data_IF_138450425090
#
_entry.id   IF_138450425090
#
_cell.length_a   1.000
_cell.length_b   1.000
_cell.length_c   1.000
_cell.angle_alpha   90.00
_cell.angle_beta   90.00
_cell.angle_gamma   90.00
#
_symmetry.space_group_name_H-M   'P 1'
#
loop_
_entity.id
_entity.type
_entity.pdbx_description
1 polymer ?
#
# COMPACT_ATOMS: atom_id res chain seq x y z
N UNK A 1 49.67 -7.01 1.75
CA UNK A 1 49.41 -6.68 0.37
C UNK A 1 47.44 -5.80 0.93
N UNK A 2 47.10 -5.20 0.81
CA UNK A 2 46.16 -4.48 1.08
C UNK A 2 45.08 -4.75 -0.49
N UNK A 3 44.40 -5.27 -0.64
CA UNK A 3 43.39 -5.13 -1.76
C UNK A 3 42.53 -3.96 -1.73
N UNK A 4 43.10 -2.95 -2.84
CA UNK A 4 42.44 -1.43 -3.09
C UNK A 4 40.91 -1.84 -3.73
N UNK A 5 39.86 -2.31 -3.14
CA UNK A 5 38.81 -2.31 -3.62
C UNK A 5 38.16 -1.05 -4.62
N UNK A 6 38.38 -1.25 -5.99
CA UNK A 6 38.58 -0.37 -7.10
C UNK A 6 37.23 0.00 -6.91
N UNK A 7 36.48 0.91 -6.17
CA UNK A 7 34.69 1.11 -5.97
C UNK A 7 34.79 1.46 -7.47
N UNK A 8 34.09 1.34 -8.96
CA UNK A 8 33.06 1.26 -9.94
C UNK A 8 32.32 2.50 -9.06
N UNK A 9 32.34 3.80 -10.10
CA UNK A 9 31.23 4.86 -9.90
C UNK A 9 29.99 4.38 -10.09
N UNK A 10 28.56 4.10 -9.54
CA UNK A 10 27.58 3.36 -10.20
C UNK A 10 26.52 4.65 -9.88
N UNK A 11 25.95 4.90 -11.39
CA UNK A 11 25.03 5.62 -11.72
C UNK A 11 23.97 5.19 -11.47
N UNK A 12 22.76 6.13 -10.48
CA UNK A 12 21.13 6.03 -10.53
C UNK A 12 20.88 5.79 -11.55
N UNK A 13 20.18 4.84 -12.24
CA UNK A 13 19.37 5.04 -13.09
C UNK A 13 17.97 5.39 -13.15
N UNK A 14 17.17 4.79 -12.58
CA UNK A 14 16.11 4.69 -11.80
C UNK A 14 16.01 4.61 -10.37
N UNK A 15 14.99 5.73 -10.06
CA UNK A 15 14.09 5.35 -8.67
C UNK A 15 12.76 4.82 -8.81
N UNK A 16 12.49 3.55 -8.42
CA UNK A 16 10.73 3.42 -8.30
C UNK A 16 10.70 3.94 -6.65
N UNK A 17 8.97 3.86 -6.41
CA UNK A 17 8.37 3.92 -5.26
C UNK A 17 7.57 3.08 -5.32
N UNK A 18 7.71 2.14 -4.11
CA UNK A 18 6.72 1.12 -3.47
C UNK A 18 6.01 1.41 -2.69
N UNK A 19 5.25 0.05 -2.29
CA UNK A 19 4.62 -0.18 -0.56
C UNK A 19 5.55 -0.97 -0.22
N UNK A 20 6.08 -0.75 1.39
CA UNK A 20 6.50 -1.07 2.39
C UNK A 20 5.71 -2.26 2.66
N UNK A 21 6.07 -3.59 2.83
CA UNK A 21 5.91 -4.29 3.44
C UNK A 21 5.91 -4.01 5.01
N UNK A 22 4.60 -4.52 5.82
CA UNK A 22 4.90 -4.53 7.65
C UNK A 22 6.00 -5.14 8.15
N UNK A 23 6.73 -6.02 7.47
CA UNK A 23 8.13 -6.27 7.85
C UNK A 23 9.56 -5.49 7.64
N UNK A 24 9.21 -4.65 6.22
CA UNK A 24 10.63 -3.83 6.12
C UNK A 24 10.17 -3.06 6.86
N UNK A 25 8.63 -2.32 7.45
CA UNK A 25 8.34 -1.33 8.00
C UNK A 25 9.49 -1.39 9.51
N UNK A 26 9.07 -2.59 10.01
CA UNK A 26 9.71 -3.19 11.59
C UNK A 26 11.40 -3.21 11.55
N UNK A 27 11.73 -3.06 10.78
CA UNK A 27 13.15 -3.07 10.85
C UNK A 27 13.69 -2.06 10.12
N UNK A 28 13.05 -1.27 9.61
CA UNK A 28 13.77 0.12 9.30
C UNK A 28 13.47 1.24 11.02
N UNK A 29 12.38 0.81 11.79
CA UNK A 29 12.11 1.39 12.73
C UNK A 29 13.28 0.98 13.68
N UNK A 30 13.32 2.20 14.72
CA UNK A 30 14.14 2.28 15.31
C UNK A 30 13.78 1.70 16.85
N UNK A 31 12.09 2.25 16.75
CA UNK A 31 11.56 2.47 18.57
C UNK A 31 10.07 1.35 17.95
N UNK A 32 9.49 0.81 18.69
CA UNK A 32 7.82 0.45 18.80
C UNK A 32 7.32 1.79 19.55
N UNK A 33 6.25 2.16 19.07
CA UNK A 33 5.73 3.28 19.54
C UNK A 33 4.32 2.39 20.36
N UNK A 34 4.19 2.68 22.02
CA UNK A 34 3.50 2.05 22.33
C UNK A 34 2.32 2.93 23.75
N UNK A 35 2.88 4.38 23.49
CA UNK A 35 1.54 5.21 24.14
C UNK A 35 1.89 6.52 23.51
N UNK A 36 0.64 7.27 23.23
CA UNK A 36 0.34 8.49 23.08
C UNK A 36 0.89 10.06 23.75
N UNK A 37 1.41 9.03 25.08
CA UNK A 37 2.16 10.33 25.87
C UNK A 37 3.57 11.12 25.33
N UNK A 38 4.00 12.16 24.95
CA UNK A 38 4.50 12.84 24.63
C UNK A 38 6.08 13.31 25.52
N UNK A 39 5.54 13.97 26.79
CA UNK A 39 6.56 14.51 27.88
C UNK A 39 5.83 14.36 29.48
N UNK A 40 6.86 13.83 30.04
CA UNK A 40 6.49 13.96 31.62
C UNK A 40 6.47 15.17 31.69
N UNK A 41 6.26 15.25 33.40
CA UNK A 41 6.18 16.29 33.81
C UNK A 41 7.97 17.27 34.08
N UNK A 42 8.43 16.51 34.19
CA UNK A 42 10.11 16.78 34.15
C UNK A 42 10.50 17.24 32.67
N UNK A 43 9.76 17.52 31.82
CA UNK A 43 10.28 17.94 30.44
C UNK A 43 10.53 16.78 29.52
N UNK A 44 11.45 15.54 29.81
CA UNK A 44 11.50 14.57 29.60
C UNK A 44 10.58 13.28 28.70
N UNK A 45 11.01 12.93 27.35
CA UNK A 45 10.20 12.61 26.79
C UNK A 45 10.09 11.20 27.18
N UNK A 46 8.22 10.80 27.22
CA UNK A 46 8.30 9.13 27.41
C UNK A 46 9.03 8.23 26.19
N UNK A 47 10.05 7.19 27.22
CA UNK A 47 10.18 6.02 26.26
C UNK A 47 8.90 5.14 25.46
N UNK A 48 9.29 4.97 24.41
CA UNK A 48 8.33 4.24 23.33
C UNK A 48 6.93 5.14 23.31
N UNK A 49 6.94 6.64 23.53
CA UNK A 49 5.77 7.65 23.27
C UNK A 49 6.19 7.94 21.77
N UNK A 50 5.70 8.86 21.55
CA UNK A 50 5.73 9.53 20.29
C UNK A 50 6.48 10.66 20.03
N UNK A 51 7.61 11.22 21.10
CA UNK A 51 8.32 11.70 21.10
C UNK A 51 9.72 10.73 21.46
N UNK A 52 10.14 9.73 21.23
CA UNK A 52 10.92 9.19 22.24
C UNK A 52 12.02 9.50 21.48
N UNK A 53 13.40 9.88 22.22
CA UNK A 53 14.67 10.39 21.30
C UNK A 53 15.40 9.47 20.26
N UNK A 54 15.04 7.83 20.44
CA UNK A 54 15.00 7.36 19.51
C UNK A 54 14.85 7.49 18.11
N UNK A 55 14.23 8.07 17.86
CA UNK A 55 13.30 8.72 16.31
C UNK A 55 14.07 10.08 16.01
N UNK A 56 15.54 10.30 16.93
CA UNK A 56 15.79 11.61 16.54
C UNK A 56 15.58 12.58 17.99
N UNK A 57 16.66 13.37 18.06
CA UNK A 57 16.29 14.75 19.15
C UNK A 57 16.32 15.65 18.11
N UNK A 58 15.77 16.80 18.82
CA UNK A 58 15.73 18.10 18.16
C UNK A 58 16.23 19.76 18.90
N UNK A 59 16.88 18.99 20.37
CA UNK A 59 17.18 20.03 21.41
C UNK A 59 19.00 19.74 21.64
N UNK A 60 19.27 21.09 21.28
CA UNK A 60 20.51 21.25 21.39
C UNK A 60 21.22 20.41 22.60
N UNK A 61 22.49 19.75 22.25
CA UNK A 61 23.55 19.07 23.28
C UNK A 61 22.76 17.47 23.45
N UNK A 62 21.42 16.98 22.83
CA UNK A 62 21.01 16.00 23.16
C UNK A 62 22.10 14.93 22.10
N UNK A 63 21.91 14.12 22.63
CA UNK A 63 22.55 12.95 21.60
C UNK A 63 21.30 12.02 21.28
N UNK A 64 20.85 10.96 20.12
CA UNK A 64 19.99 10.22 19.53
C UNK A 64 20.91 9.23 20.22
N UNK A 65 19.92 8.30 20.93
CA UNK A 65 20.16 6.86 21.56
C UNK A 65 20.50 5.89 20.06
N UNK A 66 20.33 5.92 19.10
CA UNK A 66 19.89 5.03 18.32
C UNK A 66 21.51 5.01 17.44
N UNK A 67 22.18 6.19 17.21
CA UNK A 67 23.34 6.55 16.42
C UNK A 67 24.11 6.94 16.97
N UNK A 68 24.01 7.57 18.15
CA UNK A 68 24.79 8.57 18.89
C UNK A 68 24.93 9.69 18.07
N UNK A 69 24.17 10.45 17.12
CA UNK A 69 24.29 11.68 16.35
C UNK A 69 23.74 12.70 17.04
N UNK A 70 24.33 14.13 17.33
CA UNK A 70 23.65 15.23 17.20
C UNK A 70 22.35 15.54 16.39
N UNK A 71 21.38 16.66 16.69
CA UNK A 71 20.00 17.09 16.37
C UNK A 71 20.61 17.34 14.91
N UNK A 72 22.03 18.10 14.78
CA UNK A 72 22.33 18.93 13.76
C UNK A 72 22.63 17.96 12.30
N UNK A 73 23.27 16.63 12.60
CA UNK A 73 23.78 15.76 11.93
C UNK A 73 22.74 14.52 11.39
N UNK A 74 21.50 14.48 12.34
CA UNK A 74 21.42 13.16 12.08
C UNK A 74 19.52 13.63 11.22
N UNK A 75 18.89 12.70 10.25
CA UNK A 75 17.87 12.79 9.56
C UNK A 75 17.06 12.44 10.48
N UNK A 76 17.17 12.22 11.84
CA UNK A 76 16.06 11.00 12.89
C UNK A 76 15.87 9.69 11.89
N UNK A 77 15.61 8.88 12.61
CA UNK A 77 14.79 7.69 12.62
C UNK A 77 13.66 7.06 12.47
N UNK A 78 12.98 6.34 11.56
CA UNK A 78 11.44 6.11 11.99
C UNK A 78 11.22 5.39 12.98
N UNK A 79 10.26 5.79 13.66
CA UNK A 79 9.01 4.40 14.59
C UNK A 79 8.21 4.06 13.57
N UNK A 80 7.78 2.90 14.82
CA UNK A 80 6.27 2.12 14.52
C UNK A 80 5.57 1.61 15.94
N UNK A 81 4.33 2.22 14.98
CA UNK A 81 2.78 1.68 15.96
C UNK A 81 2.31 0.22 14.92
N UNK A 82 2.53 -0.18 16.16
CA UNK A 82 1.83 -1.60 15.83
C UNK A 82 0.48 -2.03 15.89
N UNK A 83 -0.18 -2.28 14.79
CA UNK A 83 -1.88 -1.99 14.82
C UNK A 83 -2.25 -2.84 15.56
N UNK A 84 -3.41 -3.44 16.53
CA UNK A 84 -4.44 -4.54 17.20
C UNK A 84 -5.25 -5.38 15.93
N UNK A 85 -5.69 -4.03 15.19
CA UNK A 85 -6.62 -4.36 13.79
C UNK A 85 -6.21 -3.70 12.59
N UNK A 86 -6.31 -4.37 11.55
CA UNK A 86 -5.88 -4.20 10.23
C UNK A 86 -6.70 -2.60 10.00
N UNK A 87 -6.00 -1.71 9.37
CA UNK A 87 -7.01 -0.24 8.86
C UNK A 87 -6.50 0.29 7.43
N UNK A 88 -8.01 0.53 7.09
CA UNK A 88 -7.46 0.77 5.69
C UNK A 88 -6.63 1.78 5.03
N UNK A 89 -5.65 2.25 4.75
CA UNK A 89 -5.15 3.45 4.22
C UNK A 89 -5.91 4.47 3.14
N UNK A 90 -6.19 5.29 3.54
CA UNK A 90 -7.63 6.54 3.01
C UNK A 90 -6.68 6.95 1.69
N UNK A 91 -5.76 6.74 1.47
CA UNK A 91 -5.01 7.61 -0.17
C UNK A 91 -4.95 5.99 -0.84
N UNK A 92 -5.03 5.00 -0.34
CA UNK A 92 -5.36 3.73 -1.52
C UNK A 92 -6.72 3.29 -1.24
N UNK A 93 -7.60 3.85 -1.13
CA UNK A 93 -9.04 3.23 -1.12
C UNK A 93 -9.38 3.30 -2.47
N UNK A 94 -9.61 4.28 -3.74
CA UNK A 94 -9.85 3.64 -4.99
C UNK A 94 -8.55 2.64 -5.53
N UNK A 95 -7.99 1.98 -5.52
CA UNK A 95 -6.84 0.81 -5.96
C UNK A 95 -7.55 -0.43 -5.45
N UNK A 96 -7.52 0.06 -4.10
CA UNK A 96 -8.58 -1.94 -3.08
C UNK A 96 -10.17 -1.74 -3.88
N UNK A 97 -11.02 -0.40 -4.16
CA UNK A 97 -11.93 -0.80 -4.77
C UNK A 97 -11.87 -1.16 -6.48
N UNK A 98 -10.85 -0.80 -7.01
CA UNK A 98 -10.79 -0.95 -7.96
C UNK A 98 -10.39 -3.12 -8.38
N UNK A 99 -9.24 -3.31 -7.15
CA UNK A 99 -9.12 -4.90 -7.03
C UNK A 99 -9.91 -5.48 -6.95
N UNK A 100 -11.39 -5.02 -6.03
CA UNK A 100 -12.32 -5.89 -5.19
C UNK A 100 -13.61 -6.19 -6.40
N UNK A 101 -13.69 -4.95 -7.27
CA UNK A 101 -14.29 -4.88 -8.35
C UNK A 101 -13.81 -5.91 -9.65
N UNK A 102 -12.58 -6.08 -9.67
CA UNK A 102 -12.03 -6.90 -10.93
C UNK A 102 -11.81 -8.46 -10.31
N UNK A 103 -11.59 -8.93 -8.85
CA UNK A 103 -11.66 -10.14 -8.39
C UNK A 103 -12.43 -10.60 -8.09
N UNK A 104 -12.87 -12.09 -7.66
CA UNK A 104 -13.70 -12.29 -7.47
C UNK A 104 -13.76 -12.80 -5.76
N UNK A 105 -14.89 -12.44 -5.02
CA UNK A 105 -14.98 -12.65 -3.93
C UNK A 105 -14.84 -14.14 -3.04
N UNK A 106 -14.83 -15.00 -3.82
CA UNK A 106 -14.54 -16.06 -3.36
C UNK A 106 -12.98 -16.80 -3.54
N UNK A 107 -12.82 -17.05 -4.96
CA UNK A 107 -11.32 -17.59 -5.53
C UNK A 107 -10.33 -16.74 -5.58
N UNK A 108 -10.80 -15.30 -5.64
CA UNK A 108 -9.90 -14.20 -5.58
C UNK A 108 -9.06 -13.86 -7.21
N UNK A 109 -9.59 -14.88 -8.29
CA UNK A 109 -9.20 -15.08 -9.71
C UNK A 109 -9.45 -13.25 -10.15
N UNK A 110 -9.12 -13.17 -10.97
CA UNK A 110 -9.54 -11.87 -11.83
C UNK A 110 -10.78 -12.34 -12.31
N UNK A 111 -11.53 -11.19 -12.83
CA UNK A 111 -12.96 -11.87 -13.59
C UNK A 111 -13.24 -11.81 -14.81
N UNK A 112 -11.79 -11.85 -15.79
CA UNK A 112 -11.73 -11.90 -17.09
C UNK A 112 -11.64 -13.48 -17.38
N UNK A 113 -12.27 -13.96 -18.49
CA UNK A 113 -12.04 -15.07 -19.20
C UNK A 113 -10.37 -15.39 -19.80
N UNK A 114 -10.64 -16.75 -19.60
CA UNK A 114 -9.01 -17.33 -19.64
C UNK A 114 -8.99 -18.54 -20.71
N UNK A 115 -10.22 -18.84 -21.39
CA UNK A 115 -10.07 -19.40 -22.65
C UNK A 115 -10.15 -18.82 -24.09
N UNK A 116 -9.30 -19.26 -24.44
CA UNK A 116 -9.57 -18.76 -25.76
C UNK A 116 -10.82 -18.78 -26.96
N UNK A 117 -10.83 -17.68 -27.92
CA UNK A 117 -12.22 -16.84 -28.12
C UNK A 117 -13.06 -15.98 -27.77
N UNK A 118 -12.57 -15.52 -26.64
CA UNK A 118 -13.02 -14.92 -25.97
C UNK A 118 -12.89 -13.42 -25.80
N UNK A 119 -11.83 -13.05 -26.34
CA UNK A 119 -11.14 -11.64 -26.57
C UNK A 119 -11.78 -11.04 -27.30
N UNK A 120 -11.59 -9.96 -26.75
CA UNK A 120 -13.00 -8.47 -27.35
C UNK A 120 -11.83 -8.31 -28.61
N UNK A 121 -10.97 -8.51 -28.90
CA UNK A 121 -10.18 -8.32 -30.54
C UNK A 121 -10.70 -9.51 -31.75
N UNK A 122 -9.63 -9.01 -32.79
CA UNK A 122 -10.17 -9.61 -33.80
C UNK A 122 -9.52 -11.41 -34.02
N UNK A 123 -8.66 -11.78 -33.01
CA UNK A 123 -7.66 -12.61 -32.94
C UNK A 123 -8.84 -14.23 -32.02
N UNK A 124 -8.86 -15.20 -32.61
CA UNK A 124 -9.80 -16.15 -32.27
C UNK A 124 -8.99 -17.02 -31.01
N UNK A 125 -8.05 -17.04 -31.39
CA UNK A 125 -6.98 -17.94 -30.28
C UNK A 125 -7.00 -17.50 -29.20
N UNK A 126 -6.85 -15.91 -28.90
CA UNK A 126 -6.81 -15.28 -27.85
C UNK A 126 -7.81 -15.10 -26.88
N UNK A 127 -7.49 -15.63 -25.50
CA UNK A 127 -8.28 -15.01 -24.31
C UNK A 127 -8.25 -13.21 -23.86
N UNK A 128 -9.46 -13.42 -23.14
CA UNK A 128 -9.92 -12.13 -22.88
C UNK A 128 -8.56 -11.43 -21.60
N UNK A 129 -8.43 -12.53 -21.16
CA UNK A 129 -7.07 -12.32 -20.09
C UNK A 129 -6.03 -11.84 -21.12
N UNK A 130 -5.49 -12.52 -21.61
CA UNK A 130 -4.51 -12.47 -22.48
C UNK A 130 -4.06 -11.33 -23.72
N UNK A 131 -5.48 -11.07 -24.30
CA UNK A 131 -5.95 -9.28 -24.70
C UNK A 131 -5.48 -8.22 -23.87
N UNK A 132 -5.89 -8.13 -22.47
CA UNK A 132 -5.68 -7.15 -21.49
C UNK A 132 -4.19 -7.20 -21.19
N UNK A 133 -3.73 -8.28 -20.69
CA UNK A 133 -2.27 -8.23 -20.14
C UNK A 133 -1.25 -8.31 -21.58
N UNK A 134 -1.86 -8.19 -22.57
CA UNK A 134 -0.57 -7.87 -23.74
C UNK A 134 -0.94 -5.77 -24.18
N UNK A 135 -2.03 -5.78 -23.83
CA UNK A 135 -2.41 -4.51 -24.11
C UNK A 135 -1.65 -3.59 -22.77
N UNK A 136 -1.86 -4.06 -21.52
CA UNK A 136 -1.61 -3.73 -20.37
C UNK A 136 0.14 -3.41 -20.40
N UNK A 137 1.03 -4.48 -20.82
CA UNK A 137 2.50 -4.38 -21.25
C UNK A 137 2.89 -3.58 -22.16
N UNK A 138 2.35 -3.11 -23.39
CA UNK A 138 2.38 -2.71 -24.80
C UNK A 138 2.56 -1.15 -24.04
N UNK A 139 1.33 -0.75 -23.20
CA UNK A 139 1.60 0.68 -22.76
C UNK A 139 2.39 0.67 -21.73
N UNK A 140 2.99 0.16 -20.93
CA UNK A 140 4.04 0.05 -19.93
C UNK A 140 5.59 0.29 -20.25
N UNK A 141 4.94 -0.51 -22.21
CA UNK A 141 6.59 -0.28 -22.21
C UNK A 141 6.76 1.12 -23.21
N UNK A 142 5.77 1.78 -23.69
CA UNK A 142 5.93 2.94 -24.64
C UNK A 142 5.59 4.00 -23.38
N UNK A 143 4.92 4.31 -22.52
CA UNK A 143 4.48 5.03 -21.91
C UNK A 143 4.62 5.07 -20.13
N UNK A 144 5.14 4.20 -19.91
CA UNK A 144 5.58 4.00 -18.35
C UNK A 144 4.19 3.57 -17.43
N UNK A 145 4.68 3.18 -16.00
CA UNK A 145 3.47 2.77 -15.20
C UNK A 145 3.20 3.90 -14.50
N UNK A 146 2.12 4.04 -14.24
CA UNK A 146 1.64 5.91 -13.89
C UNK A 146 1.03 7.09 -14.52
N UNK A 147 1.50 6.81 -16.09
CA UNK A 147 0.96 7.00 -17.30
C UNK A 147 -0.75 7.31 -17.26
N UNK A 148 -1.03 8.45 -17.97
CA UNK A 148 -2.73 8.67 -18.48
C UNK A 148 -3.28 7.46 -19.36
N UNK A 149 -2.28 6.89 -20.19
CA UNK A 149 -2.61 5.30 -20.82
C UNK A 149 -2.72 4.42 -20.38
N UNK A 150 -1.89 4.50 -19.29
CA UNK A 150 -2.01 3.28 -18.39
C UNK A 150 -3.46 3.16 -17.75
N UNK A 151 -3.72 4.32 -16.82
CA UNK A 151 -5.03 4.37 -15.95
C UNK A 151 -6.17 4.17 -16.43
N UNK A 152 -6.11 4.60 -17.62
CA UNK A 152 -7.41 4.43 -18.81
C UNK A 152 -7.69 2.71 -19.34
N UNK A 153 -6.78 2.09 -19.74
CA UNK A 153 -6.78 0.75 -19.31
C UNK A 153 -7.21 0.09 -18.36
N UNK A 154 -6.50 0.45 -17.21
CA UNK A 154 -6.82 -0.10 -16.02
C UNK A 154 -8.20 -0.09 -15.53
N UNK A 155 -9.02 1.54 -16.01
CA UNK A 155 -10.08 1.52 -15.62
C UNK A 155 -11.55 0.80 -16.43
N UNK A 156 -10.64 0.13 -17.88
CA UNK A 156 -11.22 -0.16 -19.03
C UNK A 156 -11.68 -2.04 -18.54
N UNK A 157 -10.76 -2.19 -17.84
CA UNK A 157 -10.56 -4.10 -17.06
C UNK A 157 -11.39 -3.42 -15.84
N UNK A 158 -11.57 -2.45 -14.65
CA UNK A 158 -12.37 -2.41 -13.73
C UNK A 158 -14.00 -2.21 -14.23
N UNK A 159 -14.65 -1.97 -15.77
CA UNK A 159 -15.56 -1.51 -15.97
C UNK A 159 -15.85 -2.90 -16.59
N UNK A 160 -15.24 -3.90 -17.62
CA UNK A 160 -15.48 -5.55 -17.65
C UNK A 160 -15.83 -6.00 -16.43
N UNK A 161 -15.09 -5.92 -15.28
CA UNK A 161 -14.63 -7.01 -14.70
C UNK A 161 -16.12 -6.75 -13.49
N UNK A 162 -16.78 -5.73 -13.10
CA UNK A 162 -17.37 -5.25 -12.14
C UNK A 162 -18.27 -5.81 -12.13
N UNK A 163 -19.04 -6.62 -10.96
CA UNK A 163 -20.24 -7.54 -10.89
C UNK A 163 -21.32 -7.07 -10.99
N UNK A 164 -21.66 -5.77 -11.61
CA UNK A 164 -23.07 -5.41 -12.48
C UNK A 164 -22.82 -6.38 -13.83
N UNK A 165 -21.43 -6.49 -14.35
CA UNK A 165 -21.26 -6.98 -15.73
C UNK A 165 -21.03 -8.55 -15.41
N UNK A 166 -20.88 -8.79 -14.73
CA UNK A 166 -19.79 -10.30 -14.18
C UNK A 166 -21.13 -10.99 -13.11
N UNK A 167 -21.72 -11.19 -13.44
CA UNK A 167 -22.32 -11.83 -12.12
C UNK A 167 -22.90 -13.37 -11.73
N UNK A 168 -21.03 -13.80 -12.26
CA UNK A 168 -21.11 -15.14 -12.03
C UNK A 168 -19.34 -15.27 -12.50
N UNK A 169 -18.91 -15.80 -11.10
CA UNK A 169 -17.67 -15.95 -11.73
C UNK A 169 -17.48 -16.92 -12.67
N UNK A 170 -16.77 -16.68 -13.49
CA UNK A 170 -16.47 -18.10 -14.34
C UNK A 170 -15.03 -18.64 -14.05
N UNK A 171 -14.63 -18.90 -13.09
CA UNK A 171 -13.49 -20.11 -12.47
C UNK A 171 -13.82 -20.65 -11.83
N UNK A 172 -14.89 -20.17 -10.15
CA UNK A 172 -15.62 -20.90 -9.26
C UNK A 172 -17.28 -21.15 -9.30
N UNK A 173 -17.53 -20.44 -10.05
CA UNK A 173 -19.17 -20.28 -10.16
C UNK A 173 -19.74 -19.70 -8.92
N UNK A 174 -19.10 -18.74 -8.20
CA UNK A 174 -19.90 -17.79 -7.61
C UNK A 174 -20.35 -16.59 -7.86
N UNK A 175 -21.66 -16.07 -6.82
CA UNK A 175 -22.24 -14.99 -7.29
C UNK A 175 -21.04 -13.82 -7.47
N UNK A 176 -21.55 -12.98 -7.75
CA UNK A 176 -20.66 -12.02 -7.33
C UNK A 176 -21.41 -10.46 -7.09
N UNK A 177 -21.23 -9.87 -6.11
CA UNK A 177 -21.99 -8.85 -5.36
C UNK A 177 -21.72 -7.24 -5.99
N UNK A 178 -22.05 -6.45 -6.40
CA UNK A 178 -21.46 -5.25 -6.33
C UNK A 178 -21.28 -4.14 -5.70
N UNK A 179 -19.58 -4.14 -5.64
CA UNK A 179 -18.96 -3.56 -4.62
C UNK A 179 -18.96 -1.92 -4.73
N UNK A 180 -19.70 -1.85 -3.12
CA UNK A 180 -19.93 -0.07 -3.00
C UNK A 180 -18.68 0.61 -2.14
N UNK A 181 -18.41 1.78 -2.42
CA UNK A 181 -17.53 2.51 -1.45
C UNK A 181 -18.52 3.40 -0.55
N UNK A 182 -18.38 3.14 0.86
CA UNK A 182 -19.03 4.12 1.83
C UNK A 182 -18.19 4.88 2.20
N UNK A 183 -18.07 6.61 1.76
CA UNK A 183 -16.95 7.25 2.53
C UNK A 183 -16.85 7.06 3.81
N UNK A 184 -15.34 7.25 4.89
CA UNK A 184 -14.58 7.13 3.58
C UNK A 184 -13.33 6.36 3.48
N UNK A 185 -13.92 5.33 4.09
CA UNK A 185 -13.38 3.69 4.14
C UNK A 185 -13.90 2.52 4.08
N UNK A 186 -15.35 2.75 4.08
CA UNK A 186 -15.94 1.44 4.27
C UNK A 186 -16.13 0.87 3.31
N UNK A 187 -16.08 -0.59 2.94
CA UNK A 187 -16.35 -1.15 1.58
C UNK A 187 -17.92 -2.01 2.02
N UNK A 188 -18.68 -2.02 1.12
CA UNK A 188 -19.95 -2.84 1.29
C UNK A 188 -19.80 -3.53 -0.14
N UNK A 189 -20.46 -4.71 -0.22
CA UNK A 189 -20.98 -5.67 -0.72
C UNK A 189 -22.60 -6.30 -0.98
N UNK A 190 -22.92 -5.47 -2.25
CA UNK A 190 -23.98 -5.78 -2.48
C UNK A 190 -24.47 -6.36 -2.94
N UNK A 191 -25.58 -7.80 -3.03
CA UNK A 191 -26.28 -8.29 -3.84
C UNK A 191 -27.37 -8.14 -3.68
N UNK A 192 -28.47 -9.18 -4.75
CA UNK A 192 -29.73 -8.10 -4.94
C UNK A 192 -30.93 -8.04 -4.23
N UNK A 193 -30.60 -8.74 -2.45
CA UNK A 193 -31.59 -8.28 -1.86
C UNK A 193 -30.59 -8.18 0.10
N UNK A 194 -29.58 -8.52 -0.05
CA UNK A 194 -28.62 -8.33 1.02
C UNK A 194 -27.35 -7.50 0.71
N UNK A 195 -27.18 -6.69 1.77
CA UNK A 195 -25.75 -5.46 1.51
C UNK A 195 -24.75 -6.16 2.94
N UNK A 196 -23.46 -6.45 2.77
CA UNK A 196 -22.63 -7.00 3.48
C UNK A 196 -21.88 -5.90 3.58
N UNK A 197 -21.47 -5.62 4.41
CA UNK A 197 -20.19 -4.69 5.02
C UNK A 197 -18.72 -5.51 5.16
N UNK A 198 -17.90 -5.12 4.40
CA UNK A 198 -16.43 -5.76 3.99
C UNK A 198 -15.20 -5.09 5.47
N UNK A 199 -15.22 -5.93 6.61
CA UNK A 199 -13.99 -5.38 7.64
C UNK A 199 -12.74 -5.32 6.87
N UNK A 200 -12.43 -4.55 7.52
CA UNK A 200 -10.17 -4.50 6.81
C UNK A 200 -9.64 -5.60 7.03
N UNK A 201 -10.37 -6.24 8.04
CA UNK A 201 -9.54 -8.18 7.73
C UNK A 201 -10.20 -8.70 6.63
N UNK A 202 -11.43 -8.95 6.22
CA UNK A 202 -11.66 -9.23 5.40
C UNK A 202 -11.22 -9.00 3.86
N UNK A 203 -10.76 -7.72 3.93
CA UNK A 203 -10.22 -6.56 2.57
C UNK A 203 -9.20 -7.35 2.41
N UNK A 204 -8.20 -6.84 3.28
CA UNK A 204 -6.79 -7.70 3.54
C UNK A 204 -7.04 -8.90 2.94
N UNK A 205 -7.99 -10.34 3.45
CA UNK A 205 -7.59 -11.29 3.03
C UNK A 205 -7.76 -11.80 1.54
N UNK A 206 -8.76 -11.05 1.30
CA UNK A 206 -9.21 -11.37 -0.38
C UNK A 206 -7.94 -10.41 -0.72
N UNK A 207 -7.57 -9.75 -1.14
CA UNK A 207 -6.02 -8.59 -1.58
C UNK A 207 -5.26 -9.43 -1.33
N UNK A 208 -4.72 -10.34 -0.37
CA UNK A 208 -3.64 -10.90 -0.17
C UNK A 208 -3.74 -12.62 -0.77
N UNK A 209 -5.20 -13.32 -1.13
CA UNK A 209 -5.07 -14.34 -2.41
C UNK A 209 -5.45 -13.89 -3.52
N UNK A 210 -5.36 -13.00 -3.97
CA UNK A 210 -4.71 -12.69 -5.68
C UNK A 210 -3.65 -13.13 -6.20
N UNK A 211 -3.71 -14.12 -6.96
CA UNK A 211 -2.69 -14.86 -7.65
C UNK A 211 -2.24 -13.72 -8.26
N UNK A 212 -0.39 -13.54 -8.12
CA UNK A 212 0.44 -13.18 -8.66
C UNK A 212 0.18 -12.48 -10.13
N UNK A 213 -0.11 -13.20 -11.11
CA UNK A 213 0.08 -12.95 -12.57
C UNK A 213 -1.56 -11.82 -12.42
N UNK A 214 -2.46 -11.88 -11.73
CA UNK A 214 -3.63 -11.06 -12.27
C UNK A 214 -3.49 -10.05 -11.44
N UNK A 215 -1.96 -9.04 -10.82
CA UNK A 215 -1.84 -8.01 -10.26
C UNK A 215 -1.93 -7.19 -11.22
N UNK A 216 -1.70 -7.56 -12.24
CA UNK A 216 -1.20 -6.57 -13.90
C UNK A 216 -2.24 -6.31 -14.09
N UNK A 217 -3.58 -6.47 -14.27
CA UNK A 217 -4.58 -6.07 -14.40
C UNK A 217 -5.72 -5.35 -13.75
N UNK A 218 -4.74 -5.12 -11.86
CA UNK A 218 -5.41 -3.85 -11.15
C UNK A 218 -4.22 -2.79 -11.38
N UNK A 219 -3.21 -2.54 -12.11
CA UNK A 219 -1.92 -1.72 -12.02
C UNK A 219 -0.57 -2.17 -10.78
N UNK A 220 -0.67 -3.14 -10.52
CA UNK A 220 0.09 -3.27 -9.26
C UNK A 220 1.18 -4.74 -9.79
N UNK A 221 2.24 -4.96 -9.16
CA UNK A 221 3.22 -5.97 -9.74
C UNK A 221 3.54 -7.15 -8.20
N UNK A 222 4.60 -7.79 -8.36
CA UNK A 222 4.47 -8.99 -7.06
C UNK A 222 5.80 -8.47 -6.34
N UNK A 223 6.16 -7.04 -6.57
CA UNK A 223 6.72 -6.01 -5.57
C UNK A 223 6.02 -5.20 -4.66
N UNK A 224 4.73 -5.09 -5.45
CA UNK A 224 3.87 -3.86 -4.39
C UNK A 224 2.47 -4.54 -4.31
N UNK A 225 2.45 -5.66 -3.40
CA UNK A 225 1.28 -6.23 -3.33
C UNK A 225 0.10 -5.40 -2.42
N UNK A 226 -0.96 -5.75 -3.33
CA UNK A 226 -2.28 -4.82 -3.23
C UNK A 226 -2.81 -5.03 -0.82
N UNK A 227 -2.40 -6.12 -0.64
CA UNK A 227 -2.80 -5.97 0.97
C UNK A 227 -1.76 -5.16 1.43
N UNK A 228 -0.87 -4.96 1.47
CA UNK A 228 -0.22 -3.86 2.02
C UNK A 228 -0.89 -2.34 2.31
N UNK A 229 -1.40 -2.26 1.45
CA UNK A 229 -2.40 -1.21 1.71
C UNK A 229 -3.51 -1.02 2.82
N UNK A 230 -3.47 -2.05 3.21
CA UNK A 230 -4.31 -2.38 4.66
C UNK A 230 -3.17 -2.39 5.47
N UNK A 231 -2.96 -1.82 6.16
CA UNK A 231 -1.99 -1.10 7.53
C UNK A 231 -2.00 -2.63 8.28
N UNK A 232 -1.34 -2.78 9.22
CA UNK A 232 -0.87 -3.66 10.08
C UNK A 232 0.52 -2.75 10.65
N UNK A 233 1.44 -2.12 10.31
CA UNK A 233 2.13 -1.35 11.18
C UNK A 233 2.05 -0.07 10.59
N UNK A 234 2.00 0.51 11.54
CA UNK A 234 1.98 2.23 10.83
C UNK A 234 3.02 2.95 10.95
N UNK A 235 4.33 3.24 10.09
CA UNK A 235 5.15 3.80 10.18
C UNK A 235 5.19 5.31 10.94
N UNK A 236 5.74 5.71 11.57
CA UNK A 236 5.90 7.01 12.17
C UNK A 236 7.12 8.10 12.02
N UNK A 237 7.13 9.05 11.38
CA UNK A 237 8.15 9.61 10.68
C UNK A 237 9.13 10.23 12.25
N UNK A 238 9.99 10.69 11.93
CA UNK A 238 11.25 11.48 12.55
C UNK A 238 10.79 12.03 13.15
N UNK A 239 11.44 12.36 14.66
CA UNK A 239 10.58 13.62 15.40
C UNK A 239 11.60 15.15 14.53
N UNK A 240 12.39 14.66 13.90
CA UNK A 240 12.81 15.78 12.82
C UNK A 240 12.08 16.80 11.90
N UNK A 241 11.43 15.72 11.67
CA UNK A 241 9.95 16.07 10.54
C UNK A 241 9.11 17.08 11.01
N UNK A 242 8.70 16.53 12.65
CA UNK A 242 7.70 17.04 13.15
C UNK A 242 7.82 17.47 14.53
N UNK A 243 8.77 18.51 14.65
CA UNK A 243 8.85 18.97 15.91
C UNK A 243 7.97 19.55 17.15
N UNK A 244 7.97 19.60 18.02
CA UNK A 244 7.42 20.61 19.17
C UNK A 244 7.41 21.86 18.54
N UNK A 245 6.60 22.75 18.45
CA UNK A 245 6.89 24.11 18.85
C UNK A 245 5.72 24.38 20.15
N UNK A 246 6.93 25.43 21.06
CA UNK A 246 6.03 25.92 21.97
C UNK A 246 5.68 27.41 21.98
N UNK A 247 4.28 27.23 21.51
CA UNK A 247 3.91 28.95 21.86
C UNK A 247 3.45 28.99 23.49
N UNK A 248 3.60 30.12 23.98
CA UNK A 248 3.34 31.74 24.85
C UNK A 248 2.49 30.17 25.84
N UNK A 249 1.06 30.17 25.32
CA UNK A 249 0.31 29.57 26.12
C UNK A 249 0.04 27.62 25.97
N UNK A 250 0.64 27.12 24.89
CA UNK A 250 0.68 25.66 25.21
C UNK A 250 1.73 25.17 23.83
N UNK A 251 1.79 23.44 23.88
CA UNK A 251 2.72 23.20 23.41
C UNK A 251 1.61 22.41 21.78
N UNK A 252 2.38 22.90 20.50
CA UNK A 252 1.24 22.03 19.84
C UNK A 252 2.29 21.53 18.57
N UNK A 253 1.97 19.83 18.82
CA UNK A 253 2.87 18.90 17.87
C UNK A 253 2.18 19.22 16.65
N UNK A 254 3.10 19.42 15.53
CA UNK A 254 3.02 19.36 13.92
C UNK A 254 3.01 17.83 13.70
#
# INVERSE_FOLDING_TARGET
MSRKSTMIPKRIAQIRFGLMDPSEIRKMSAVEVKTADTYKDDGHAYKQGLMDPHMGVIEPGLLCPTDNCQYQDSPGHFGHIQLELPVIHIGFVNLIKTALKATCNDCSNILLHSEPGTSPGSNPEQSEQDYYRNRIRDVITKHGVGSTEFSKIIKEVEKVTSGTKRKVCMHCGSSQGKIILDKPTTFKEKHDNTERKLNPRDVREWLSSIPPEHLIFIGMDKQNRPEWVVLKVLPVPPITVRPSITLDLSLIHI
#
